data_IF_322328611131
#
_entry.id   IF_322328611131
#
_cell.length_a   1.000
_cell.length_b   1.000
_cell.length_c   1.000
_cell.angle_alpha   90.00
_cell.angle_beta   90.00
_cell.angle_gamma   90.00
#
_symmetry.space_group_name_H-M   'P 1'
#
loop_
_entity.id
_entity.type
_entity.pdbx_description
1 polymer ?
#
# COMPACT_ATOMS: atom_id res chain seq x y z
N UNK A 1 10.41 18.40 15.43
CA UNK A 1 9.11 18.09 15.65
C UNK A 1 8.38 17.13 14.70
N UNK A 2 8.02 16.31 15.35
CA UNK A 2 7.57 14.73 14.39
C UNK A 2 6.56 15.07 13.46
N UNK A 3 6.97 14.81 12.42
CA UNK A 3 5.94 15.57 11.18
C UNK A 3 4.80 13.97 11.14
N UNK A 4 3.34 14.81 11.41
CA UNK A 4 2.46 13.58 11.27
C UNK A 4 2.14 12.89 10.48
N UNK A 5 2.43 11.72 10.46
CA UNK A 5 2.60 10.45 9.07
C UNK A 5 0.97 10.82 8.90
N UNK A 6 0.58 11.44 7.57
CA UNK A 6 -1.06 11.26 7.72
C UNK A 6 -1.05 9.58 6.80
N UNK A 7 -2.05 8.95 7.73
CA UNK A 7 -2.65 7.26 7.28
C UNK A 7 -2.77 7.64 5.42
N UNK A 8 -2.47 7.08 4.78
CA UNK A 8 -2.86 7.04 3.63
C UNK A 8 -4.07 6.18 3.67
N UNK A 9 -5.28 6.64 3.85
CA UNK A 9 -6.59 6.23 4.23
C UNK A 9 -7.37 6.12 2.56
N UNK A 10 -7.30 5.16 2.01
CA UNK A 10 -6.80 4.77 0.48
C UNK A 10 -7.82 3.39 0.46
N UNK A 11 -9.11 3.70 0.34
CA UNK A 11 -10.37 2.44 0.03
C UNK A 11 -9.70 2.10 -1.25
N UNK A 12 -10.28 0.65 -1.00
CA UNK A 12 -9.90 -0.66 -2.28
C UNK A 12 -10.04 0.21 -3.63
N UNK A 13 -11.40 0.45 -3.52
CA UNK A 13 -11.48 1.47 -5.02
C UNK A 13 -10.70 2.61 -5.41
N UNK A 14 -10.35 3.79 -4.58
CA UNK A 14 -9.03 4.82 -4.55
C UNK A 14 -8.08 4.10 -5.18
N UNK A 15 -7.72 3.21 -4.68
CA UNK A 15 -6.44 2.28 -4.84
C UNK A 15 -6.20 1.82 -6.32
N UNK A 16 -7.13 1.13 -6.95
CA UNK A 16 -6.97 0.92 -8.52
C UNK A 16 -7.20 1.95 -9.36
N UNK A 17 -7.86 3.25 -8.95
CA UNK A 17 -7.39 4.75 -9.61
C UNK A 17 -6.19 4.66 -9.49
N UNK A 18 -5.49 5.00 -8.68
CA UNK A 18 -4.27 5.60 -7.68
C UNK A 18 -2.54 4.41 -8.83
N UNK A 19 -3.42 3.56 -9.22
CA UNK A 19 -2.37 2.29 -9.96
C UNK A 19 -2.07 2.78 -11.64
N UNK A 20 -3.70 3.25 -11.80
CA UNK A 20 -3.33 3.61 -13.20
C UNK A 20 -2.99 5.22 -13.60
N UNK A 21 -3.13 6.16 -11.84
CA UNK A 21 -2.22 7.62 -12.08
C UNK A 21 -0.90 7.37 -11.84
N UNK A 22 0.04 6.53 -11.38
CA UNK A 22 1.15 5.95 -11.10
C UNK A 22 2.02 5.28 -12.56
N UNK A 23 0.89 4.36 -13.05
CA UNK A 23 1.64 3.61 -14.03
C UNK A 23 1.57 4.74 -15.54
N UNK A 24 0.73 5.46 -15.36
CA UNK A 24 0.55 6.69 -16.55
C UNK A 24 1.39 7.93 -16.33
N UNK A 25 1.86 8.41 -14.96
CA UNK A 25 2.30 9.68 -14.36
C UNK A 25 0.95 10.95 -14.66
N UNK A 26 0.58 10.74 -16.17
CA UNK A 26 -0.66 11.83 -15.93
C UNK A 26 -1.61 10.98 -16.91
N UNK A 27 -3.66 11.48 -16.32
CA UNK A 27 -4.26 10.81 -16.26
C UNK A 27 -5.22 11.69 -16.94
N UNK A 28 -6.76 11.14 -17.59
CA UNK A 28 -7.80 12.07 -17.47
C UNK A 28 -8.94 11.16 -16.85
N UNK A 29 -9.52 11.72 -16.55
CA UNK A 29 -11.08 11.13 -16.02
C UNK A 29 -11.73 9.56 -17.18
N UNK A 30 -11.45 10.07 -18.23
CA UNK A 30 -11.51 8.96 -19.43
C UNK A 30 -10.58 8.19 -19.34
N UNK A 31 -9.61 8.13 -19.45
CA UNK A 31 -8.59 7.26 -19.64
C UNK A 31 -8.43 6.20 -18.35
N UNK A 32 -8.86 6.97 -17.69
CA UNK A 32 -9.00 5.90 -15.98
C UNK A 32 -10.20 5.25 -16.07
N UNK A 33 -11.37 5.78 -16.44
CA UNK A 33 -12.69 5.33 -16.77
C UNK A 33 -12.49 3.64 -18.02
N UNK A 34 -11.76 4.11 -18.97
CA UNK A 34 -11.68 3.14 -20.18
C UNK A 34 -10.37 1.80 -19.88
N UNK A 35 -9.45 2.16 -19.11
CA UNK A 35 -8.67 1.15 -18.22
C UNK A 35 -9.28 -0.25 -17.52
N UNK A 36 -10.04 0.95 -16.75
CA UNK A 36 -10.67 0.42 -15.37
C UNK A 36 -11.89 -0.39 -15.36
N UNK A 37 -12.34 -0.26 -17.20
CA UNK A 37 -13.80 -0.73 -17.45
C UNK A 37 -13.56 -2.75 -18.29
N UNK A 38 -11.68 -2.55 -18.38
CA UNK A 38 -11.42 -3.39 -18.91
C UNK A 38 -11.71 -4.80 -18.40
N UNK A 39 -11.82 -4.75 -16.54
CA UNK A 39 -11.97 -5.10 -15.84
C UNK A 39 -12.98 -5.29 -14.64
N UNK A 40 -13.51 -4.45 -14.39
CA UNK A 40 -14.30 -3.36 -13.54
C UNK A 40 -15.09 -2.34 -14.33
N UNK A 41 -17.01 -3.23 -14.37
CA UNK A 41 -17.98 -2.66 -15.12
C UNK A 41 -18.21 -0.81 -14.67
N UNK A 42 -17.22 0.46 -14.19
CA UNK A 42 -17.33 1.32 -13.58
C UNK A 42 -18.14 2.27 -14.72
N UNK A 43 -18.84 2.81 -13.86
CA UNK A 43 -19.55 4.08 -14.61
C UNK A 43 -18.20 5.56 -14.34
N UNK A 44 -18.63 5.94 -15.48
CA UNK A 44 -17.67 7.52 -15.62
C UNK A 44 -17.84 8.71 -14.36
N UNK A 45 -19.14 8.66 -14.05
CA UNK A 45 -19.31 9.20 -12.65
C UNK A 45 -18.76 8.55 -11.67
N UNK A 46 -18.55 7.20 -11.26
CA UNK A 46 -18.23 6.66 -10.04
C UNK A 46 -16.15 6.73 -10.34
N UNK A 47 -15.73 7.09 -11.28
CA UNK A 47 -14.04 7.28 -11.60
C UNK A 47 -14.24 8.39 -11.52
N UNK A 48 -14.92 9.60 -11.30
CA UNK A 48 -14.96 11.18 -11.62
C UNK A 48 -15.09 11.52 -9.94
N UNK A 49 -16.11 11.06 -8.93
CA UNK A 49 -15.69 10.80 -7.47
C UNK A 49 -14.91 10.55 -7.08
N UNK A 50 -14.09 9.06 -7.40
CA UNK A 50 -13.49 8.71 -7.30
C UNK A 50 -11.94 9.53 -7.10
N UNK A 51 -11.96 9.83 -8.31
CA UNK A 51 -11.03 11.18 -8.48
C UNK A 51 -11.00 12.38 -7.77
N UNK A 52 -12.01 13.17 -7.69
CA UNK A 52 -12.27 14.16 -6.76
C UNK A 52 -11.97 14.20 -5.21
N UNK A 53 -12.13 12.85 -4.67
CA UNK A 53 -11.72 12.46 -3.37
C UNK A 53 -10.36 12.53 -3.13
N UNK A 54 -9.23 11.99 -4.30
CA UNK A 54 -8.07 11.37 -4.13
C UNK A 54 -7.52 12.71 -4.07
N UNK A 55 -8.20 13.78 -5.21
CA UNK A 55 -7.32 15.26 -5.10
C UNK A 55 -7.69 16.00 -3.62
N UNK A 56 -8.77 16.01 -2.87
CA UNK A 56 -9.35 15.93 -2.10
C UNK A 56 -8.11 15.90 -0.66
N UNK A 57 -7.79 14.72 -0.95
CA UNK A 57 -7.13 13.98 0.04
C UNK A 57 -5.97 14.59 -0.20
N UNK A 58 -5.27 15.26 -1.13
CA UNK A 58 -3.64 15.36 -1.69
C UNK A 58 -2.89 14.58 -2.05
N UNK A 59 -3.81 13.31 -2.85
CA UNK A 59 -3.22 12.45 -3.04
C UNK A 59 -3.11 12.48 -5.35
N UNK A 60 -3.66 12.97 -5.35
CA UNK A 60 -3.88 13.60 -6.78
C UNK A 60 -3.72 14.83 -7.20
N UNK A 61 -3.09 15.59 -7.74
CA UNK A 61 -3.19 16.72 -8.23
C UNK A 61 -4.11 17.03 -9.51
N UNK A 62 -4.30 18.11 -9.82
CA UNK A 62 -5.16 18.13 -10.99
C UNK A 62 -5.07 19.42 -11.80
N UNK A 63 -4.71 19.33 -13.04
CA UNK A 63 -4.32 20.65 -13.78
C UNK A 63 -5.84 20.41 -14.80
N UNK A 64 -6.47 21.65 -14.98
CA UNK A 64 -7.38 22.73 -15.90
C UNK A 64 -6.23 22.79 -17.09
N UNK A 65 -6.74 21.43 -18.70
CA UNK A 65 -6.76 21.91 -19.60
C UNK A 65 -7.38 22.05 -20.69
N UNK A 66 -7.88 23.78 -21.13
CA UNK A 66 -8.87 23.63 -21.65
C UNK A 66 -10.45 23.41 -21.32
N UNK A 67 -11.22 22.62 -21.83
CA UNK A 67 -12.49 22.21 -21.13
C UNK A 67 -12.01 20.63 -20.45
N UNK A 68 -10.99 19.74 -20.55
CA UNK A 68 -10.47 18.34 -19.92
C UNK A 68 -9.78 18.88 -18.47
N UNK A 69 -9.92 18.01 -17.59
CA UNK A 69 -9.37 17.67 -16.30
C UNK A 69 -8.17 16.93 -16.37
N UNK A 70 -6.78 16.93 -16.31
CA UNK A 70 -5.62 16.06 -16.23
C UNK A 70 -5.02 16.14 -14.54
N UNK A 71 -5.28 14.39 -14.11
CA UNK A 71 -4.66 14.38 -13.11
C UNK A 71 -3.63 13.80 -12.83
N UNK A 72 -2.61 14.15 -11.80
CA UNK A 72 -0.87 13.57 -11.66
C UNK A 72 -1.09 13.07 -9.85
N UNK A 73 -0.14 11.94 -9.81
CA UNK A 73 -0.03 12.14 -8.19
C UNK A 73 0.88 12.49 -7.83
N UNK A 74 0.37 12.96 -6.89
CA UNK A 74 1.62 13.60 -5.84
C UNK A 74 2.47 12.96 -4.71
N UNK A 75 1.80 11.38 -4.75
CA UNK A 75 2.86 10.34 -3.91
C UNK A 75 3.52 9.72 -4.46
N UNK A 76 4.39 8.85 -4.60
CA UNK A 76 5.11 8.03 -5.03
C UNK A 76 4.46 6.13 -4.42
N UNK A 77 4.62 5.76 -5.12
CA UNK A 77 3.68 4.55 -5.30
C UNK A 77 4.19 3.62 -4.45
N UNK A 78 5.98 3.40 -4.59
CA UNK A 78 6.74 2.66 -3.34
C UNK A 78 6.21 3.41 -2.21
N UNK A 79 6.62 4.36 -1.56
CA UNK A 79 6.14 4.73 -0.48
C UNK A 79 4.85 4.38 0.21
N UNK A 80 3.54 4.54 -0.40
CA UNK A 80 2.46 4.20 0.03
C UNK A 80 2.87 2.46 -0.12
N UNK A 81 3.17 1.98 -0.85
CA UNK A 81 2.93 0.44 -1.00
C UNK A 81 3.57 0.40 0.67
N UNK A 82 4.96 0.93 0.95
CA UNK A 82 5.36 1.06 2.25
C UNK A 82 5.05 1.37 3.48
N UNK A 83 4.11 2.35 3.21
CA UNK A 83 3.31 2.84 4.10
C UNK A 83 2.13 2.00 4.65
N UNK A 84 1.53 1.47 3.45
CA UNK A 84 0.36 0.31 3.68
C UNK A 84 1.17 -0.88 4.53
N UNK A 85 2.07 -1.56 4.08
CA UNK A 85 2.89 -2.77 4.81
C UNK A 85 3.28 -2.57 5.95
N UNK A 86 3.90 -1.06 6.37
CA UNK A 86 3.98 -0.98 7.82
C UNK A 86 2.93 -0.74 8.49
N UNK A 87 1.83 -0.04 8.27
CA UNK A 87 0.40 -0.11 8.78
C UNK A 87 -0.45 -1.39 9.20
N UNK A 88 0.12 -2.37 8.38
CA UNK A 88 -0.15 -3.82 8.09
C UNK A 88 0.52 -4.44 9.18
N UNK A 89 1.90 -4.45 9.56
CA UNK A 89 2.19 -4.44 10.47
C UNK A 89 2.04 -4.24 11.83
N UNK A 90 1.94 -2.66 12.44
CA UNK A 90 1.17 -2.22 13.38
C UNK A 90 0.39 -2.98 13.72
N UNK A 91 -0.70 -3.50 13.10
CA UNK A 91 -2.13 -4.07 13.57
C UNK A 91 -1.52 -5.16 14.37
N UNK A 92 -0.78 -5.87 14.05
CA UNK A 92 -0.34 -7.60 14.35
C UNK A 92 0.72 -7.39 15.49
N UNK A 93 0.95 -8.52 16.54
CA UNK A 93 1.05 -8.52 17.35
C UNK A 93 3.14 -8.86 16.68
N UNK A 94 3.81 -7.95 17.78
CA UNK A 94 5.37 -8.17 16.72
C UNK A 94 5.69 -9.54 17.24
N UNK A 95 5.29 -10.38 18.21
CA UNK A 95 5.76 -11.56 17.55
C UNK A 95 5.36 -12.73 16.95
N UNK A 96 4.10 -12.48 16.15
CA UNK A 96 3.72 -12.62 15.03
C UNK A 96 3.91 -12.48 13.54
N UNK A 97 4.59 -11.23 13.46
CA UNK A 97 5.11 -10.64 12.30
C UNK A 97 5.91 -11.98 11.81
N UNK A 98 6.53 -12.54 11.85
CA UNK A 98 7.72 -13.52 11.52
C UNK A 98 6.47 -14.66 10.81
N UNK A 99 5.52 -14.62 11.21
CA UNK A 99 4.86 -15.77 10.67
C UNK A 99 3.86 -15.14 9.40
N UNK A 100 3.71 -14.36 9.64
CA UNK A 100 2.79 -13.21 8.74
C UNK A 100 3.34 -12.80 7.24
N UNK A 101 5.01 -12.58 7.19
CA UNK A 101 6.06 -12.73 6.75
C UNK A 101 6.24 -13.83 5.81
N UNK A 102 6.16 -15.10 6.25
CA UNK A 102 6.05 -16.36 6.00
C UNK A 102 5.52 -17.07 5.27
N UNK A 103 3.76 -16.63 5.46
CA UNK A 103 2.25 -16.51 4.84
C UNK A 103 2.47 -16.23 3.31
N UNK A 104 3.07 -14.90 3.43
CA UNK A 104 2.86 -13.96 2.10
C UNK A 104 3.91 -14.44 1.20
N UNK A 105 5.09 -15.11 1.90
CA UNK A 105 6.22 -15.67 0.89
C UNK A 105 5.69 -17.11 0.11
N UNK A 106 5.07 -18.14 1.22
CA UNK A 106 4.43 -18.96 0.64
C UNK A 106 3.33 -18.80 -0.23
N UNK A 107 2.26 -18.02 -0.42
CA UNK A 107 0.99 -17.93 -1.15
C UNK A 107 1.83 -16.98 -2.23
N UNK A 108 2.72 -16.31 -2.60
CA UNK A 108 2.94 -15.36 -3.52
C UNK A 108 3.71 -16.14 -4.69
N UNK A 109 3.81 -15.86 -5.73
CA UNK A 109 4.24 -16.19 -6.91
C UNK A 109 5.70 -15.19 -7.03
N UNK A 110 6.38 -15.82 -7.03
CA UNK A 110 7.71 -14.67 -6.71
C UNK A 110 9.01 -15.64 -7.81
N UNK A 111 9.82 -14.86 -8.54
CA UNK A 111 10.62 -15.44 -9.87
C UNK A 111 11.68 -15.44 -8.91
N UNK A 112 12.84 -16.29 -9.51
CA UNK A 112 14.38 -16.64 -9.24
C UNK A 112 15.20 -15.76 -8.52
N UNK A 113 14.97 -14.74 -9.33
CA UNK A 113 15.96 -13.42 -8.88
C UNK A 113 14.91 -12.52 -7.57
N UNK A 114 13.45 -12.65 -7.42
CA UNK A 114 13.25 -12.27 -6.26
C UNK A 114 13.69 -13.16 -5.03
N UNK A 115 13.49 -14.45 -4.47
CA UNK A 115 14.12 -14.83 -3.95
C UNK A 115 15.55 -14.96 -3.44
N UNK A 116 16.78 -14.79 -4.73
CA UNK A 116 17.71 -14.57 -4.36
C UNK A 116 18.33 -12.94 -4.22
N UNK A 117 17.25 -12.24 -3.79
CA UNK A 117 17.30 -10.87 -3.29
C UNK A 117 16.77 -10.81 -2.08
N UNK A 118 15.63 -11.94 -1.73
CA UNK A 118 15.34 -12.18 -0.52
C UNK A 118 16.03 -12.85 0.90
N UNK A 119 16.37 -13.72 -0.24
CA UNK A 119 17.97 -14.32 0.90
C UNK A 119 19.07 -13.58 1.18
N UNK A 120 19.61 -12.28 0.12
CA UNK A 120 20.61 -11.71 0.45
C UNK A 120 19.89 -10.74 1.98
N UNK A 121 18.86 -10.54 1.46
CA UNK A 121 18.44 -9.32 2.40
C UNK A 121 17.95 -10.04 3.91
N UNK A 122 17.92 -11.41 3.86
CA UNK A 122 17.57 -11.91 4.87
C UNK A 122 19.11 -12.50 5.95
N UNK A 123 20.16 -12.48 5.13
CA UNK A 123 21.25 -12.99 5.32
C UNK A 123 21.74 -11.71 6.28
N UNK A 124 21.82 -10.18 5.64
CA UNK A 124 21.78 -9.16 6.32
C UNK A 124 20.85 -8.77 6.93
N UNK A 125 19.96 -9.10 7.73
CA UNK A 125 19.14 -8.87 8.61
C UNK A 125 19.06 -9.78 10.15
N UNK A 126 19.94 -11.46 9.55
CA UNK A 126 20.49 -11.89 10.57
C UNK A 126 21.40 -11.44 11.69
N UNK A 127 22.10 -10.25 11.13
CA UNK A 127 23.26 -9.78 11.55
C UNK A 127 22.82 -9.08 13.07
N UNK A 128 21.27 -8.15 12.64
CA UNK A 128 20.49 -7.45 13.73
C UNK A 128 19.55 -8.58 14.61
N UNK A 129 19.20 -9.30 14.44
CA UNK A 129 18.25 -10.30 14.77
C UNK A 129 18.56 -10.45 16.27
N UNK A 130 17.17 -10.07 16.76
CA UNK A 130 17.15 -10.51 18.49
C UNK A 130 16.55 -11.78 18.67
N UNK A 131 17.48 -11.95 19.76
CA UNK A 131 16.69 -14.08 19.85
C UNK A 131 15.22 -14.22 20.47
N UNK A 132 14.62 -13.20 21.10
CA UNK A 132 13.41 -13.76 20.93
C UNK A 132 12.83 -12.25 21.04
N UNK A 133 11.66 -11.72 20.09
CA UNK A 133 10.61 -11.02 19.56
C UNK A 133 10.06 -10.76 21.05
N UNK A 134 9.90 -8.94 21.75
CA UNK A 134 9.15 -9.01 22.84
C UNK A 134 7.77 -8.44 22.02
N UNK A 135 6.61 -8.82 22.97
CA UNK A 135 5.31 -8.94 22.77
C UNK A 135 5.13 -7.16 22.48
N UNK A 136 4.32 -6.32 22.03
CA UNK A 136 4.13 -5.41 22.14
C UNK A 136 2.72 -5.14 21.96
N UNK A 137 1.34 -5.87 22.23
CA UNK A 137 0.19 -5.76 22.36
C UNK A 137 0.28 -5.26 23.95
N UNK A 138 -0.89 -4.77 24.30
CA UNK A 138 -1.76 -4.26 25.22
C UNK A 138 -2.78 -5.78 25.77
N UNK A 139 -2.17 -5.73 26.94
CA UNK A 139 -2.90 -7.00 27.88
C UNK A 139 -4.47 -7.35 27.56
N UNK A 140 -4.56 -8.55 27.27
CA UNK A 140 -6.02 -8.85 26.40
C UNK A 140 -6.07 -9.10 25.20
N UNK A 141 -5.14 -8.59 24.05
CA UNK A 141 -5.05 -8.34 22.89
C UNK A 141 -4.38 -9.23 21.65
N UNK A 142 -3.75 -10.20 23.04
CA UNK A 142 -3.25 -11.40 22.42
C UNK A 142 -2.83 -12.47 23.57
N UNK A 143 -2.68 -13.46 22.95
CA UNK A 143 -2.85 -14.96 24.29
C UNK A 143 -0.97 -15.06 24.15
N UNK A 144 -0.39 -14.18 23.88
CA UNK A 144 1.43 -14.21 23.98
C UNK A 144 2.23 -14.66 25.26
N UNK A 145 1.80 -14.12 26.45
CA UNK A 145 1.94 -14.56 27.71
C UNK A 145 1.24 -16.09 28.04
N UNK A 146 0.75 -16.82 27.58
CA UNK A 146 0.15 -17.87 27.59
C UNK A 146 0.80 -19.20 27.34
N UNK A 147 1.08 -18.82 26.29
CA UNK A 147 1.80 -19.80 25.78
C UNK A 147 3.55 -19.78 26.44
N UNK A 148 3.44 -20.91 27.58
CA UNK A 148 4.69 -20.96 28.19
C UNK A 148 5.41 -21.76 27.30
#
# INVERSE_FOLDING_TARGET
MPEKKKSLNITDAEWEVMRVAWATKETTSKEVTEILNEKKEWKSTTVKTLLSRLVDKEMLGTMRNGNKFTYFPLIEERKSIESLSEEMLEKVCSKKVGRVVTSIIKDSQLSFDDIDQLETLLKEKRKTAVKVVPCNCTPGQCQCHLVR
#
